data_IF_287551657718
#
_entry.id   IF_287551657718
#
_cell.length_a   1.000
_cell.length_b   1.000
_cell.length_c   1.000
_cell.angle_alpha   90.00
_cell.angle_beta   90.00
_cell.angle_gamma   90.00
#
_symmetry.space_group_name_H-M   'P 1'
#
loop_
_entity.id
_entity.type
_entity.pdbx_description
1 polymer ?
#
# COMPACT_ATOMS: atom_id res chain seq x y z
N UNK A 1 50.67 85.54 7.96
CA UNK A 1 51.23 84.32 7.06
C UNK A 1 50.68 83.13 7.34
N UNK A 2 49.95 82.20 7.48
CA UNK A 2 49.91 80.80 8.15
C UNK A 2 49.15 80.18 6.94
N UNK A 3 49.99 79.06 6.34
CA UNK A 3 49.85 78.29 5.70
C UNK A 3 48.63 77.09 6.25
N UNK A 4 47.33 76.79 5.48
CA UNK A 4 46.76 76.25 6.43
C UNK A 4 46.82 74.69 5.55
N UNK A 5 46.94 74.04 6.49
CA UNK A 5 47.11 71.67 6.28
C UNK A 5 46.12 71.77 6.12
N UNK A 6 45.21 71.01 4.66
CA UNK A 6 44.33 70.50 4.92
C UNK A 6 44.46 68.77 4.83
N UNK A 7 44.00 68.11 5.50
CA UNK A 7 44.04 67.07 5.87
C UNK A 7 43.46 66.28 5.15
N UNK A 8 43.23 65.17 3.96
CA UNK A 8 42.58 64.09 3.52
C UNK A 8 42.73 63.41 4.20
N UNK A 9 40.78 62.60 5.08
CA UNK A 9 40.39 61.48 5.31
C UNK A 9 40.09 61.01 4.42
N UNK A 10 41.09 59.30 4.04
CA UNK A 10 41.11 58.70 3.24
C UNK A 10 39.85 57.60 3.85
N UNK A 11 38.87 57.61 3.76
CA UNK A 11 37.74 56.56 4.21
C UNK A 11 37.51 55.44 3.59
N UNK A 12 38.44 54.56 3.95
CA UNK A 12 38.16 52.91 3.79
C UNK A 12 37.05 52.28 4.39
N UNK A 13 35.89 51.76 2.94
CA UNK A 13 34.85 51.52 3.10
C UNK A 13 34.92 50.07 3.08
N UNK A 14 35.04 49.20 4.12
CA UNK A 14 34.87 47.94 4.05
C UNK A 14 33.40 47.43 4.04
N UNK A 15 33.56 47.33 2.36
CA UNK A 15 32.20 45.97 2.20
C UNK A 15 32.20 44.93 2.85
N UNK A 16 31.21 44.77 3.50
CA UNK A 16 30.61 43.51 4.34
C UNK A 16 30.08 42.24 3.13
N UNK A 17 30.72 41.76 2.55
CA UNK A 17 29.83 40.51 1.65
C UNK A 17 29.53 39.65 2.69
N UNK A 18 28.21 40.10 2.99
CA UNK A 18 26.86 38.51 3.37
C UNK A 18 26.82 37.56 3.30
N UNK A 19 27.87 36.42 3.02
CA UNK A 19 27.41 35.28 2.82
C UNK A 19 26.30 34.92 3.17
N UNK A 20 25.24 35.05 2.91
CA UNK A 20 23.95 34.63 3.02
C UNK A 20 24.04 32.83 2.42
N UNK A 21 24.48 32.01 3.05
CA UNK A 21 24.39 30.60 3.75
C UNK A 21 22.85 30.56 3.13
N UNK A 22 21.97 30.17 1.75
CA UNK A 22 21.18 29.16 2.64
C UNK A 22 20.99 28.07 2.92
N UNK A 23 20.63 27.95 3.99
CA UNK A 23 20.63 26.56 4.89
C UNK A 23 19.61 25.62 4.14
N UNK A 24 19.56 24.94 2.88
CA UNK A 24 18.55 24.17 2.25
C UNK A 24 18.48 23.26 3.25
N UNK A 25 16.83 23.35 3.84
CA UNK A 25 16.22 22.62 4.59
C UNK A 25 16.35 20.98 3.95
N UNK A 26 17.26 20.44 4.25
CA UNK A 26 17.35 18.95 3.81
C UNK A 26 16.13 18.39 4.58
N UNK A 27 15.35 17.94 3.31
CA UNK A 27 13.85 17.13 3.67
C UNK A 27 14.48 15.65 3.46
N UNK A 28 14.65 15.36 4.95
CA UNK A 28 15.17 14.15 5.51
C UNK A 28 13.72 13.62 4.83
N UNK A 29 14.23 12.54 3.86
CA UNK A 29 12.79 11.11 3.40
C UNK A 29 12.88 10.38 4.56
N UNK A 30 11.97 10.61 5.84
CA UNK A 30 11.88 9.54 6.75
C UNK A 30 11.85 8.09 5.76
N UNK A 31 12.95 7.12 5.90
CA UNK A 31 12.96 5.62 5.43
C UNK A 31 11.13 5.26 6.46
N UNK A 32 10.48 4.86 5.54
CA UNK A 32 9.34 4.33 5.81
C UNK A 32 9.77 3.22 5.78
N UNK A 33 9.87 2.59 6.69
CA UNK A 33 10.35 1.31 7.22
C UNK A 33 9.14 0.25 6.83
N UNK A 34 8.25 -0.02 6.09
CA UNK A 34 7.26 -1.22 5.22
C UNK A 34 7.72 -2.21 6.45
N UNK A 35 6.68 -2.39 6.65
CA UNK A 35 5.90 -4.00 7.44
C UNK A 35 6.71 -5.10 6.57
N UNK A 36 7.72 -6.08 6.74
CA UNK A 36 7.57 -7.24 6.02
C UNK A 36 6.94 -8.44 6.58
N UNK A 37 6.29 -9.27 5.69
CA UNK A 37 5.34 -10.69 6.21
C UNK A 37 5.92 -11.84 5.48
N UNK A 38 6.30 -12.31 5.80
CA UNK A 38 5.94 -13.83 5.41
C UNK A 38 4.82 -14.74 5.10
N UNK A 39 3.90 -14.82 3.85
CA UNK A 39 2.68 -15.38 3.61
C UNK A 39 2.88 -16.52 2.62
N UNK A 40 1.46 -17.19 2.64
CA UNK A 40 1.44 -17.86 1.76
C UNK A 40 0.56 -17.51 0.76
N UNK A 41 1.23 -17.29 -0.68
CA UNK A 41 0.07 -17.16 -1.81
C UNK A 41 0.11 -18.01 -2.37
N UNK A 42 -1.61 -18.03 -3.27
CA UNK A 42 -1.70 -18.73 -4.46
C UNK A 42 -2.21 -18.10 -5.91
N UNK A 43 -2.36 -18.09 -6.83
CA UNK A 43 -2.95 -17.33 -7.73
C UNK A 43 -4.07 -17.81 -8.42
N UNK A 44 -5.08 -16.93 -8.79
CA UNK A 44 -6.79 -17.13 -9.80
C UNK A 44 -6.96 -16.43 -10.77
N UNK A 45 -7.56 -16.99 -11.70
CA UNK A 45 -8.01 -16.22 -13.05
C UNK A 45 -9.48 -15.71 -12.98
N UNK A 46 -10.03 -14.93 -13.53
CA UNK A 46 -11.22 -14.69 -14.29
C UNK A 46 -12.26 -15.96 -14.64
N UNK A 47 -11.55 -16.97 -15.29
CA UNK A 47 -12.45 -18.04 -15.29
C UNK A 47 -12.30 -18.64 -14.31
N UNK A 48 -12.10 -19.00 -13.30
CA UNK A 48 -12.21 -19.86 -12.05
C UNK A 48 -13.63 -19.30 -11.02
N UNK A 49 -13.95 -18.16 -11.49
CA UNK A 49 -14.90 -17.37 -10.19
C UNK A 49 -16.22 -17.88 -10.98
N UNK A 50 -16.32 -19.75 -11.19
CA UNK A 50 -17.80 -19.90 -11.66
C UNK A 50 -18.55 -19.26 -12.94
N UNK A 51 -19.17 -20.34 -13.67
CA UNK A 51 -20.13 -19.72 -15.23
C UNK A 51 -21.11 -18.95 -14.76
N UNK A 52 -20.94 -17.84 -13.81
CA UNK A 52 -22.11 -16.48 -13.60
C UNK A 52 -21.08 -15.58 -14.08
N UNK A 53 -21.28 -14.67 -15.15
CA UNK A 53 -20.93 -13.19 -15.65
C UNK A 53 -20.17 -12.24 -14.58
N UNK A 54 -19.77 -12.49 -13.71
CA UNK A 54 -19.19 -11.44 -12.30
C UNK A 54 -17.72 -11.89 -13.03
N UNK A 55 -17.18 -12.75 -13.89
CA UNK A 55 -15.69 -12.77 -13.98
C UNK A 55 -14.72 -12.03 -14.13
N UNK A 56 -14.65 -10.68 -14.13
CA UNK A 56 -13.81 -10.07 -14.33
C UNK A 56 -13.82 -8.86 -13.20
N UNK A 57 -14.54 -9.01 -12.59
CA UNK A 57 -15.11 -7.91 -11.07
C UNK A 57 -14.49 -8.45 -9.88
N UNK A 58 -13.79 -7.44 -9.50
CA UNK A 58 -13.45 -7.80 -7.67
C UNK A 58 -14.39 -7.64 -6.88
N UNK A 59 -14.47 -7.57 -5.25
CA UNK A 59 -15.29 -7.83 -4.60
C UNK A 59 -15.94 -5.98 -4.17
N UNK A 60 -15.25 -4.99 -4.83
CA UNK A 60 -15.63 -3.70 -4.90
C UNK A 60 -16.35 -3.29 -5.85
N UNK A 61 -16.55 -4.37 -7.13
CA UNK A 61 -17.19 -3.91 -8.23
C UNK A 61 -16.46 -3.09 -9.03
N UNK A 62 -14.96 -2.99 -8.96
CA UNK A 62 -14.30 -2.95 -10.57
C UNK A 62 -13.81 -3.90 -11.04
N UNK A 63 -13.26 -3.76 -12.13
CA UNK A 63 -12.56 -4.66 -12.82
C UNK A 63 -10.90 -5.04 -12.51
N UNK A 64 -10.94 -6.53 -12.50
CA UNK A 64 -9.65 -6.72 -11.67
C UNK A 64 -8.41 -6.50 -12.68
N UNK A 65 -7.48 -6.48 -11.90
CA UNK A 65 -6.32 -5.42 -12.72
C UNK A 65 -4.95 -6.57 -12.75
N UNK A 66 -4.51 -6.21 -14.14
CA UNK A 66 -3.60 -6.72 -14.22
C UNK A 66 -2.14 -5.89 -14.78
N UNK A 67 -1.11 -5.31 -14.32
CA UNK A 67 -0.19 -4.09 -14.49
C UNK A 67 0.45 -3.86 -13.94
N UNK A 68 0.10 -2.65 -13.74
CA UNK A 68 1.45 -1.82 -12.41
C UNK A 68 0.98 -2.21 -11.15
N UNK A 69 -0.32 -2.57 -11.05
CA UNK A 69 -0.68 -2.75 -9.55
C UNK A 69 -1.65 -3.95 -9.89
N UNK A 70 -1.76 -4.89 -9.70
CA UNK A 70 -1.97 -6.12 -9.48
C UNK A 70 -3.54 -6.19 -8.53
N UNK A 71 -4.96 -6.60 -8.45
CA UNK A 71 -5.65 -7.35 -7.94
C UNK A 71 -5.38 -8.80 -6.83
N UNK A 72 -5.76 -8.24 -5.75
CA UNK A 72 -5.35 -9.59 -4.87
C UNK A 72 -6.37 -9.52 -4.39
N UNK A 73 -6.73 -10.81 -3.52
CA UNK A 73 -7.72 -11.37 -2.91
C UNK A 73 -7.04 -11.77 -1.12
N UNK A 74 -7.73 -11.85 0.13
CA UNK A 74 -7.47 -12.27 0.91
C UNK A 74 -8.88 -12.12 2.10
N UNK A 75 -8.47 -11.96 3.17
CA UNK A 75 -8.69 -12.38 4.41
C UNK A 75 -8.86 -11.17 4.69
N UNK A 76 -10.19 -10.39 4.62
CA UNK A 76 -9.65 -8.79 5.36
C UNK A 76 -10.15 -8.49 6.55
N UNK A 77 -10.27 -9.53 7.70
CA UNK A 77 -9.94 -9.05 8.73
C UNK A 77 -8.82 -9.46 9.13
N UNK A 78 -7.29 -10.09 7.91
CA UNK A 78 -6.34 -10.05 8.33
C UNK A 78 -5.78 -9.06 7.11
N UNK A 79 -6.33 -8.93 6.13
CA UNK A 79 -5.21 -7.49 4.98
C UNK A 79 -7.07 -6.81 4.39
N UNK A 80 -6.94 -5.60 4.93
CA UNK A 80 -8.09 -5.04 4.93
C UNK A 80 -7.78 -3.94 3.35
N UNK A 81 -9.39 -4.07 2.80
CA UNK A 81 -9.54 -3.76 1.54
C UNK A 81 -8.79 -2.45 1.36
N UNK A 82 -7.93 -2.48 0.33
CA UNK A 82 -7.49 -1.41 0.37
C UNK A 82 -5.48 -1.80 0.44
N UNK A 83 -5.28 -2.54 1.18
CA UNK A 83 -3.65 -3.10 1.51
C UNK A 83 -3.28 -3.23 0.08
N UNK A 84 -1.92 -2.38 -0.10
CA UNK A 84 -1.52 -2.13 -1.03
C UNK A 84 0.07 -3.02 -0.79
N UNK A 85 0.93 -4.17 -1.24
CA UNK A 85 1.83 -4.61 -1.17
C UNK A 85 2.97 -4.49 -2.38
N UNK A 86 3.96 -4.87 -2.16
CA UNK A 86 5.19 -5.74 -2.76
C UNK A 86 5.58 -7.01 -2.45
N UNK A 87 5.90 -7.62 -3.61
CA UNK A 87 6.23 -9.24 -3.06
C UNK A 87 7.89 -8.66 -3.75
N UNK A 88 8.59 -9.22 -2.72
CA UNK A 88 10.09 -9.06 -2.38
C UNK A 88 11.06 -9.06 -3.39
N UNK A 89 10.51 -10.46 -4.11
CA UNK A 89 11.11 -11.66 -4.98
C UNK A 89 10.62 -11.12 -6.27
N UNK A 90 9.87 -10.25 -6.75
CA UNK A 90 9.52 -9.83 -8.15
C UNK A 90 9.14 -9.10 -8.15
N UNK A 91 9.36 -7.74 -7.48
CA UNK A 91 9.05 -6.79 -7.09
C UNK A 91 7.46 -6.06 -7.63
N UNK A 92 6.23 -7.11 -7.67
CA UNK A 92 5.17 -6.66 -8.52
C UNK A 92 4.42 -6.65 -6.85
N UNK A 93 3.45 -5.65 -7.40
CA UNK A 93 2.66 -5.04 -6.74
C UNK A 93 1.30 -5.02 -6.72
N UNK A 94 0.40 -5.46 -5.39
CA UNK A 94 -0.50 -5.84 -5.41
C UNK A 94 -1.36 -5.01 -4.12
N UNK A 95 -2.79 -5.05 -4.51
CA UNK A 95 -4.01 -4.25 -3.82
C UNK A 95 -4.52 -5.36 -3.57
N UNK A 96 -5.10 -5.88 -2.47
CA UNK A 96 -6.87 -6.50 -1.59
C UNK A 96 -7.60 -5.65 -2.27
N UNK A 97 -8.21 -6.00 -3.15
CA UNK A 97 -9.80 -5.64 -3.71
C UNK A 97 -10.86 -6.62 -3.73
N UNK A 98 -10.14 -7.89 -3.29
CA UNK A 98 -11.23 -9.37 -3.67
C UNK A 98 -11.00 -9.85 -2.22
N UNK A 99 -12.11 -10.98 -2.12
CA UNK A 99 -12.26 -12.26 -1.09
C UNK A 99 -12.34 -13.34 -1.79
N UNK A 100 -12.13 -14.22 -1.12
CA UNK A 100 -12.67 -15.70 -1.40
C UNK A 100 -12.68 -16.91 0.08
N UNK A 101 -14.04 -17.84 0.04
CA UNK A 101 -14.12 -18.46 1.05
C UNK A 101 -13.01 -19.07 1.21
N UNK A 102 -12.06 -19.88 1.01
CA UNK A 102 -10.64 -20.94 0.97
C UNK A 102 -9.90 -20.00 1.76
N UNK A 103 -9.85 -18.26 1.97
CA UNK A 103 -8.77 -17.52 2.23
C UNK A 103 -9.45 -16.90 3.89
N UNK A 104 -10.67 -17.31 4.13
CA UNK A 104 -10.97 -16.54 5.28
C UNK A 104 -10.72 -17.36 6.65
N UNK A 105 -10.12 -16.80 7.87
CA UNK A 105 -9.25 -17.23 9.16
C UNK A 105 -7.72 -17.91 8.62
N UNK A 106 -7.22 -17.48 7.30
CA UNK A 106 -5.83 -17.79 6.52
C UNK A 106 -5.28 -16.49 6.74
N UNK A 107 -3.76 -16.78 6.89
CA UNK A 107 -2.88 -15.52 6.31
C UNK A 107 -2.46 -15.77 4.64
N UNK A 108 -3.53 -16.60 3.80
CA UNK A 108 -2.93 -16.75 2.63
C UNK A 108 -3.70 -15.40 1.44
N UNK A 109 -2.97 -15.07 0.45
CA UNK A 109 -3.39 -14.01 -0.38
C UNK A 109 -3.14 -14.95 -1.98
N UNK A 110 -4.34 -14.51 -2.51
CA UNK A 110 -4.91 -15.01 -3.63
C UNK A 110 -4.36 -13.82 -4.67
N UNK A 111 -3.60 -14.29 -5.43
CA UNK A 111 -3.12 -13.47 -6.55
C UNK A 111 -3.50 -13.54 -7.77
N UNK A 112 -4.44 -12.47 -8.38
CA UNK A 112 -5.26 -12.05 -9.55
C UNK A 112 -3.82 -12.41 -10.82
N UNK A 113 -4.27 -13.37 -11.85
CA UNK A 113 -3.48 -13.33 -12.66
C UNK A 113 -4.07 -13.35 -14.16
N UNK A 114 -3.90 -12.80 -15.26
CA UNK A 114 -4.73 -13.09 -16.58
C UNK A 114 -5.09 -14.46 -17.06
N UNK A 115 -4.04 -15.52 -16.99
CA UNK A 115 -4.33 -16.54 -17.24
C UNK A 115 -4.33 -17.71 -16.55
N UNK A 116 -4.58 -19.16 -17.12
CA UNK A 116 -4.95 -20.28 -16.76
C UNK A 116 -3.02 -20.54 -16.23
N UNK A 117 -2.24 -20.40 -17.51
CA UNK A 117 -0.80 -20.82 -17.89
C UNK A 117 -0.13 -20.10 -16.71
N UNK A 118 -0.44 -18.99 -16.06
CA UNK A 118 0.64 -18.33 -14.93
C UNK A 118 -0.18 -17.94 -13.50
N UNK A 119 -1.17 -18.96 -13.89
CA UNK A 119 -1.30 -19.50 -12.19
C UNK A 119 -1.05 -20.87 -11.99
N UNK A 120 -1.05 -21.61 -12.86
CA UNK A 120 -0.39 -22.87 -12.92
C UNK A 120 1.16 -22.69 -12.48
N UNK A 121 1.56 -21.72 -13.41
CA UNK A 121 3.10 -21.78 -12.82
C UNK A 121 3.55 -20.83 -11.76
N UNK A 122 2.46 -20.11 -11.29
CA UNK A 122 2.78 -19.65 -9.88
C UNK A 122 2.12 -20.82 -8.40
N UNK A 123 1.15 -21.24 -9.13
CA UNK A 123 0.83 -22.61 -7.78
C UNK A 123 0.54 -22.05 -6.88
N UNK A 124 1.31 -22.27 -5.57
CA UNK A 124 0.90 -22.37 -4.10
C UNK A 124 2.50 -22.13 -3.41
N UNK A 125 2.79 -21.04 -2.64
CA UNK A 125 4.09 -20.49 -2.34
C UNK A 125 4.40 -19.50 -1.25
N UNK A 126 5.20 -19.65 -0.32
CA UNK A 126 5.67 -18.78 0.46
C UNK A 126 6.32 -17.86 -0.13
N UNK A 127 5.81 -16.39 0.08
CA UNK A 127 6.68 -15.56 -0.36
C UNK A 127 6.81 -14.57 0.89
N UNK A 128 8.08 -12.76 0.88
CA UNK A 128 7.89 -11.80 1.54
C UNK A 128 7.29 -10.72 0.86
N UNK A 129 6.35 -10.30 1.66
CA UNK A 129 5.73 -9.33 1.11
C UNK A 129 6.07 -7.81 1.88
N UNK A 130 6.24 -7.43 1.60
CA UNK A 130 6.75 -5.81 1.87
C UNK A 130 5.09 -4.86 1.63
N UNK A 131 4.33 -4.65 3.05
CA UNK A 131 3.39 -3.55 3.47
C UNK A 131 3.52 -2.77 2.92
N UNK A 132 2.93 -1.84 1.57
CA UNK A 132 3.29 -0.52 1.36
C UNK A 132 2.32 0.66 1.96
N UNK A 133 1.66 0.07 2.15
CA UNK A 133 0.03 0.69 2.99
C UNK A 133 -1.43 -0.54 3.09
N UNK A 134 -1.30 0.03 4.24
CA UNK A 134 -2.50 -0.83 4.99
C UNK A 134 -3.90 -0.20 4.46
N UNK A 135 -4.72 -1.37 4.59
CA UNK A 135 -6.36 -0.98 4.39
C UNK A 135 -6.68 -0.59 5.11
N UNK A 136 -8.12 -0.25 4.94
CA UNK A 136 -9.34 0.39 6.18
C UNK A 136 -10.16 -0.99 6.41
N UNK A 137 -10.05 -0.98 8.01
CA UNK A 137 -11.14 -1.95 8.18
C UNK A 137 -12.10 -1.16 8.07
N UNK A 138 -12.69 0.03 8.51
CA UNK A 138 -13.68 0.89 8.08
C UNK A 138 -14.69 0.60 6.52
N UNK A 139 -13.41 0.72 6.16
CA UNK A 139 -14.05 0.18 4.13
C UNK A 139 -14.34 -1.01 4.02
N UNK A 140 -13.82 -1.59 4.91
CA UNK A 140 -14.19 -3.31 4.52
C UNK A 140 -15.53 -3.63 5.09
N UNK A 141 -15.76 -2.99 6.28
CA UNK A 141 -17.10 -2.88 7.19
C UNK A 141 -18.31 -2.54 6.01
N UNK A 142 -18.16 -1.41 5.49
CA UNK A 142 -19.27 -0.54 4.63
C UNK A 142 -19.05 -1.24 3.90
N UNK A 143 -18.57 -2.30 2.92
CA UNK A 143 -18.80 -3.31 1.74
C UNK A 143 -19.36 -4.88 2.33
N UNK A 144 -18.60 -5.34 3.33
CA UNK A 144 -19.07 -6.42 3.74
C UNK A 144 -20.73 -6.66 4.60
N UNK A 145 -20.95 -5.27 5.59
CA UNK A 145 -21.74 -5.44 6.08
C UNK A 145 -23.46 -5.69 5.90
N UNK A 146 -23.52 -4.94 4.05
CA UNK A 146 -24.75 -5.62 3.34
C UNK A 146 -24.94 -6.69 2.98
N UNK A 147 -23.82 -7.52 2.75
CA UNK A 147 -23.13 -9.00 2.71
C UNK A 147 -23.22 -9.83 3.43
N UNK A 148 -23.72 -9.69 4.73
CA UNK A 148 -23.75 -10.98 5.37
C UNK A 148 -24.76 -12.20 5.44
N UNK A 149 -25.50 -12.25 4.72
CA UNK A 149 -25.95 -13.08 3.90
C UNK A 149 -25.22 -14.11 3.41
N UNK A 150 -24.27 -13.81 2.85
CA UNK A 150 -23.01 -14.72 2.78
C UNK A 150 -22.11 -15.19 4.21
N UNK A 151 -21.87 -16.39 4.42
CA UNK A 151 -20.92 -16.55 5.27
C UNK A 151 -19.54 -16.06 5.79
N UNK A 152 -19.17 -15.80 4.32
CA UNK A 152 -17.28 -15.19 4.05
C UNK A 152 -17.55 -13.91 5.01
N UNK A 153 -18.35 -12.88 4.24
CA UNK A 153 -19.02 -11.28 4.73
C UNK A 153 -18.62 -11.26 6.31
N UNK A 154 -20.42 -12.61 6.40
CA UNK A 154 -20.42 -12.31 7.94
C UNK A 154 -19.14 -12.35 8.85
N UNK A 155 -18.41 -13.38 8.60
CA UNK A 155 -17.58 -13.89 9.32
C UNK A 155 -15.97 -12.80 9.59
N UNK A 156 -15.82 -12.03 8.08
CA UNK A 156 -15.30 -11.39 8.10
C UNK A 156 -15.28 -9.88 9.44
N UNK A 157 -16.52 -9.98 9.29
CA UNK A 157 -17.16 -8.66 9.87
C UNK A 157 -16.85 -8.85 10.99
N UNK A 158 -17.51 -10.34 12.04
CA UNK A 158 -17.08 -10.66 12.87
C UNK A 158 -15.98 -10.44 13.72
N UNK A 159 -14.98 -10.94 12.40
CA UNK A 159 -13.37 -10.66 12.77
C UNK A 159 -12.76 -9.03 12.95
N UNK A 160 -13.14 -8.25 11.98
CA UNK A 160 -13.15 -6.88 12.13
C UNK A 160 -13.71 -6.24 13.50
N UNK A 161 -14.82 -6.94 13.63
CA UNK A 161 -15.50 -6.23 14.81
C UNK A 161 -14.39 -6.52 16.43
N UNK A 162 -14.12 -8.05 16.35
CA UNK A 162 -13.22 -8.09 17.44
C UNK A 162 -11.89 -7.45 17.36
N UNK A 163 -11.22 -7.15 16.64
CA UNK A 163 -10.20 -6.51 16.55
C UNK A 163 -10.38 -5.06 17.50
N UNK A 164 -11.48 -4.55 16.53
CA UNK A 164 -11.18 -3.09 16.73
C UNK A 164 -11.90 -2.86 18.59
N UNK A 165 -12.43 -3.72 18.37
CA UNK A 165 -13.13 -3.67 20.57
C UNK A 165 -12.01 -4.22 21.51
N UNK A 166 -10.77 -4.71 20.94
CA UNK A 166 -9.63 -4.76 21.77
C UNK A 166 -8.71 -3.96 21.48
N UNK A 167 -8.87 -3.21 21.05
CA UNK A 167 -7.45 -2.30 20.57
C UNK A 167 -8.10 -0.76 21.43
N UNK A 168 -9.47 -0.68 21.92
CA UNK A 168 -9.76 0.46 22.75
C UNK A 168 -9.74 -0.48 24.44
#
# INVERSE_FOLDING_TARGET
MIKALRFVLFGLSLLFVSCAVDAEKGKTTKSQIHEQKVVKTTAYTASEAGARCYCAKNAIGSNLRSGTTNSAAADWSHFPVGTKFRIVDTGRTYVVDDYGSALIGTDTIDLYVPSRRMMDQWGARRVTIEVLEFGSYQKSLEVLKPRQANWCAKQMVRNIQKQIDTTY
#
